data_IF_362489302035
#
_entry.id   IF_362489302035
#
_cell.length_a   1.000
_cell.length_b   1.000
_cell.length_c   1.000
_cell.angle_alpha   90.00
_cell.angle_beta   90.00
_cell.angle_gamma   90.00
#
_symmetry.space_group_name_H-M   'P 1'
#
loop_
_entity.id
_entity.type
_entity.pdbx_description
1 polymer ?
#
# COMPACT_ATOMS: atom_id res chain seq x y z
N UNK A 1 50.25 26.00 -36.92
CA UNK A 1 48.71 26.24 -37.11
C UNK A 1 47.57 25.42 -37.43
N UNK A 2 47.04 25.08 -36.52
CA UNK A 2 46.30 23.64 -36.48
C UNK A 2 45.20 24.04 -35.05
N UNK A 3 43.92 24.61 -35.46
CA UNK A 3 43.00 24.51 -34.36
C UNK A 3 42.07 23.19 -34.43
N UNK A 4 41.76 22.47 -33.81
CA UNK A 4 40.97 21.91 -33.26
C UNK A 4 40.13 21.86 -32.15
N UNK A 5 39.14 22.17 -32.82
CA UNK A 5 37.62 22.33 -31.62
C UNK A 5 37.55 21.21 -31.46
N UNK A 6 37.67 21.18 -30.15
CA UNK A 6 36.10 19.82 -29.49
C UNK A 6 34.58 20.09 -29.01
N UNK A 7 34.18 19.72 -29.98
CA UNK A 7 32.50 19.52 -29.74
C UNK A 7 32.36 19.14 -28.78
N UNK A 8 31.43 19.79 -27.60
CA UNK A 8 30.96 19.02 -26.62
C UNK A 8 29.87 18.56 -26.52
N UNK A 9 29.54 17.56 -26.46
CA UNK A 9 28.58 16.64 -26.59
C UNK A 9 27.82 16.78 -24.54
N UNK A 10 26.86 17.84 -25.33
CA UNK A 10 25.67 17.68 -24.19
C UNK A 10 24.39 16.87 -23.56
N UNK A 11 24.60 15.74 -22.41
CA UNK A 11 24.31 15.36 -21.51
C UNK A 11 22.24 15.83 -21.84
N UNK A 12 21.62 14.58 -22.73
CA UNK A 12 20.68 14.64 -23.27
C UNK A 12 19.71 13.61 -22.49
N UNK A 13 19.95 12.74 -21.33
CA UNK A 13 19.40 11.61 -20.77
C UNK A 13 18.76 11.72 -19.84
N UNK A 14 19.16 13.20 -18.95
CA UNK A 14 18.43 13.48 -17.35
C UNK A 14 17.06 14.14 -17.49
N UNK A 15 16.36 14.55 -18.94
CA UNK A 15 14.55 14.99 -19.66
C UNK A 15 13.77 13.46 -20.02
N UNK A 16 14.64 12.72 -19.82
CA UNK A 16 13.46 11.53 -20.51
C UNK A 16 13.05 10.72 -18.94
N UNK A 17 13.97 10.64 -18.07
CA UNK A 17 13.59 10.12 -17.30
C UNK A 17 12.40 10.87 -15.99
N UNK A 18 12.01 12.04 -15.95
CA UNK A 18 11.32 12.85 -15.68
C UNK A 18 9.81 12.76 -15.92
N UNK A 19 9.94 12.66 -17.54
CA UNK A 19 8.58 12.53 -18.30
C UNK A 19 8.32 11.35 -17.87
N UNK A 20 8.70 10.42 -18.11
CA UNK A 20 8.22 9.04 -17.72
C UNK A 20 7.33 9.15 -16.03
N UNK A 21 8.09 9.62 -15.41
CA UNK A 21 6.90 9.73 -13.89
C UNK A 21 6.36 10.33 -13.39
N UNK A 22 6.03 10.83 -14.28
CA UNK A 22 4.65 11.85 -14.19
C UNK A 22 3.74 11.34 -14.69
N UNK A 23 3.53 10.56 -15.59
CA UNK A 23 2.84 9.98 -16.33
C UNK A 23 2.18 8.34 -15.35
N UNK A 24 3.24 7.96 -15.19
CA UNK A 24 3.20 6.45 -13.82
C UNK A 24 2.44 7.21 -12.61
N UNK A 25 2.69 8.67 -12.14
CA UNK A 25 2.05 8.63 -11.04
C UNK A 25 0.16 9.26 -11.14
N UNK A 26 0.01 9.66 -12.31
CA UNK A 26 -1.18 10.39 -12.74
C UNK A 26 -2.18 9.12 -13.01
N UNK A 27 -1.39 7.55 -14.29
CA UNK A 27 -2.04 6.39 -14.32
C UNK A 27 -2.29 5.66 -12.71
N UNK A 28 -1.05 6.01 -11.66
CA UNK A 28 -1.22 5.17 -10.41
C UNK A 28 -2.56 5.76 -9.70
N UNK A 29 -2.49 6.99 -9.22
CA UNK A 29 -3.86 7.72 -8.64
C UNK A 29 -4.93 7.81 -9.62
N UNK A 30 -5.50 7.86 -10.89
CA UNK A 30 -6.43 7.32 -11.42
C UNK A 30 -6.71 5.97 -10.73
N UNK A 31 -6.07 4.91 -11.06
CA UNK A 31 -6.33 3.56 -10.67
C UNK A 31 -6.78 3.51 -9.47
N UNK A 32 -6.29 3.91 -8.18
CA UNK A 32 -6.24 4.47 -6.65
C UNK A 32 -7.78 4.91 -6.76
N UNK A 33 -7.93 6.31 -7.42
CA UNK A 33 -9.66 6.14 -7.22
C UNK A 33 -10.36 6.03 -8.10
N UNK A 34 -10.52 4.61 -8.45
CA UNK A 34 -11.10 3.62 -9.17
C UNK A 34 -11.42 3.06 -8.33
N UNK A 35 -10.57 2.64 -7.38
CA UNK A 35 -10.62 1.43 -6.42
C UNK A 35 -11.49 1.95 -5.04
N UNK A 36 -10.98 2.94 -4.63
CA UNK A 36 -12.39 3.71 -3.79
C UNK A 36 -13.53 3.69 -4.17
N UNK A 37 -13.64 4.83 -5.10
CA UNK A 37 -15.05 3.87 -5.85
C UNK A 37 -15.66 2.93 -5.88
N UNK A 38 -15.03 2.20 -6.23
CA UNK A 38 -15.33 0.50 -6.45
C UNK A 38 -15.65 -0.14 -5.13
N UNK A 39 -14.53 0.33 -4.01
CA UNK A 39 -14.95 -0.27 -2.93
C UNK A 39 -16.05 -0.05 -1.68
N UNK A 40 -15.92 1.74 -2.38
CA UNK A 40 -16.80 2.91 -1.00
C UNK A 40 -16.46 2.58 0.39
N UNK A 41 -14.97 2.76 -0.17
CA UNK A 41 -14.16 2.40 1.39
C UNK A 41 -14.16 3.69 1.91
N UNK A 42 -13.91 4.39 3.19
CA UNK A 42 -13.50 5.95 3.45
C UNK A 42 -11.80 5.95 3.92
N UNK A 43 -11.55 6.61 2.60
CA UNK A 43 -10.14 6.77 2.54
C UNK A 43 -9.44 7.81 4.06
N UNK A 44 -7.86 7.46 4.16
CA UNK A 44 -6.89 8.30 4.64
C UNK A 44 -5.99 8.36 3.52
N UNK A 45 -5.02 9.25 3.50
CA UNK A 45 -3.75 9.33 2.55
C UNK A 45 -2.52 9.14 3.55
N UNK A 46 -1.40 8.91 2.74
CA UNK A 46 -0.47 8.38 3.58
C UNK A 46 0.05 9.02 4.31
N UNK A 47 0.24 10.68 3.87
CA UNK A 47 0.46 12.05 5.04
C UNK A 47 0.03 11.58 6.13
N UNK A 48 -1.33 11.95 6.15
CA UNK A 48 -2.25 11.37 7.52
C UNK A 48 -1.86 10.52 8.37
N UNK A 49 -1.83 9.34 7.73
CA UNK A 49 -1.79 7.96 8.09
C UNK A 49 -0.28 8.27 8.66
N UNK A 50 0.61 8.60 8.05
CA UNK A 50 2.32 8.35 8.93
C UNK A 50 1.86 9.39 10.14
N UNK A 51 1.44 10.89 10.13
CA UNK A 51 0.93 11.67 11.40
C UNK A 51 0.34 10.72 12.47
N UNK A 52 -0.18 9.86 12.33
CA UNK A 52 -1.34 9.26 13.19
C UNK A 52 -0.42 8.13 13.84
N UNK A 53 0.59 7.64 13.02
CA UNK A 53 1.34 6.17 13.06
C UNK A 53 2.43 7.02 13.94
N UNK A 54 2.98 7.65 13.80
CA UNK A 54 4.05 8.64 14.34
C UNK A 54 3.69 9.32 16.30
N UNK A 55 2.20 9.31 16.13
CA UNK A 55 1.27 10.00 17.11
C UNK A 55 1.40 8.36 18.15
N UNK A 56 1.19 7.19 17.73
CA UNK A 56 0.50 6.42 17.94
C UNK A 56 -0.26 6.00 18.45
N UNK A 57 -1.27 6.91 17.01
CA UNK A 57 -2.55 7.14 17.53
C UNK A 57 -3.37 5.84 16.04
N UNK A 58 -2.73 5.38 15.64
CA UNK A 58 -2.63 4.70 13.98
C UNK A 58 -2.41 2.94 14.49
N UNK A 59 -3.85 1.96 14.43
CA UNK A 59 -3.51 0.28 13.66
C UNK A 59 -3.65 0.09 12.68
N UNK A 60 -2.48 -0.58 12.34
CA UNK A 60 -2.56 -0.44 10.63
C UNK A 60 -2.82 -2.40 10.52
N UNK A 61 -3.86 -2.38 9.58
CA UNK A 61 -4.05 -4.10 9.70
C UNK A 61 -3.80 -4.06 7.72
N UNK A 62 -2.86 -4.58 7.69
CA UNK A 62 -1.83 -5.44 6.02
C UNK A 62 -2.74 -6.11 5.71
N UNK A 63 -3.57 -6.31 4.71
CA UNK A 63 -4.21 -7.21 4.18
C UNK A 63 -3.47 -8.07 2.99
N UNK A 64 -2.47 -7.57 2.69
CA UNK A 64 -1.92 -8.66 2.07
C UNK A 64 -1.51 -10.13 2.46
N UNK A 65 -0.87 -10.73 1.06
CA UNK A 65 -0.47 -12.02 1.48
C UNK A 65 0.70 -12.38 2.48
N UNK A 66 0.74 -13.42 3.37
CA UNK A 66 2.01 -13.30 4.44
C UNK A 66 3.39 -13.13 3.97
N UNK A 67 3.87 -14.05 2.61
CA UNK A 67 4.58 -13.41 1.75
C UNK A 67 5.30 -12.06 1.27
N UNK A 68 4.37 -11.40 0.99
CA UNK A 68 4.30 -9.87 0.74
C UNK A 68 4.58 -8.84 2.24
N UNK A 69 3.85 -9.17 3.41
CA UNK A 69 4.61 -8.47 4.39
C UNK A 69 5.29 -9.25 5.01
N UNK A 70 5.56 -10.21 4.85
CA UNK A 70 7.25 -10.76 5.32
C UNK A 70 7.98 -10.11 4.78
N UNK A 71 8.20 -9.28 3.14
CA UNK A 71 9.20 -8.93 2.63
C UNK A 71 9.17 -7.57 3.52
N UNK A 72 8.30 -6.90 3.64
CA UNK A 72 7.85 -5.25 3.97
C UNK A 72 7.22 -5.11 4.37
N UNK A 73 7.07 -4.47 5.08
CA UNK A 73 5.57 -4.06 5.84
C UNK A 73 5.55 -2.50 6.43
N UNK A 74 4.83 -1.65 6.61
CA UNK A 74 4.77 -0.82 7.52
C UNK A 74 4.96 -1.47 8.96
N UNK A 75 5.84 -0.27 9.98
CA UNK A 75 5.72 -1.05 11.22
C UNK A 75 4.66 -0.86 11.90
N UNK A 76 5.00 -1.95 12.61
CA UNK A 76 3.75 -2.58 13.80
C UNK A 76 2.17 -3.25 13.08
N UNK A 77 2.46 -3.35 11.86
CA UNK A 77 1.32 -3.33 10.86
C UNK A 77 0.65 -4.88 11.36
N UNK A 78 -0.07 -5.20 11.52
CA UNK A 78 -0.83 -6.34 12.22
C UNK A 78 -1.67 -7.39 10.73
N UNK A 79 -1.15 -8.46 10.91
CA UNK A 79 -1.31 -8.75 9.26
C UNK A 79 -2.93 -10.08 9.35
N UNK A 80 -3.57 -9.19 8.50
CA UNK A 80 -4.65 -9.89 8.15
C UNK A 80 -4.82 -10.75 6.72
N UNK A 81 -4.56 -11.61 6.25
CA UNK A 81 -3.86 -12.09 5.13
C UNK A 81 -5.20 -12.74 4.77
N UNK A 82 -6.06 -13.45 3.84
CA UNK A 82 -6.76 -13.70 2.89
C UNK A 82 -6.12 -15.56 3.44
N UNK A 83 -4.94 -15.97 3.38
CA UNK A 83 -4.16 -16.87 3.48
C UNK A 83 -4.11 -17.47 4.72
N UNK A 84 -3.98 -16.90 6.16
CA UNK A 84 -3.68 -16.77 7.25
C UNK A 84 -5.20 -17.31 8.19
N UNK A 85 -6.27 -16.47 7.13
CA UNK A 85 -7.71 -16.47 7.94
C UNK A 85 -8.29 -17.56 7.27
N UNK A 86 -7.80 -18.66 6.46
CA UNK A 86 -8.92 -20.03 5.85
C UNK A 86 -9.67 -18.84 4.88
N UNK A 87 -9.34 -18.02 4.26
CA UNK A 87 -10.18 -17.23 2.86
C UNK A 87 -9.74 -17.69 1.77
N UNK A 88 -11.13 -18.70 0.88
CA UNK A 88 -11.22 -19.18 -0.39
C UNK A 88 -11.84 -17.99 -0.66
N UNK A 89 -10.81 -17.11 -1.38
CA UNK A 89 -11.41 -16.18 -2.62
C UNK A 89 -12.90 -17.01 -3.27
N UNK A 90 -13.23 -16.73 -2.78
CA UNK A 90 -14.65 -17.03 -3.25
C UNK A 90 -15.46 -15.99 -4.32
N UNK A 91 -14.69 -15.85 -5.26
CA UNK A 91 -15.31 -15.02 -6.81
C UNK A 91 -16.59 -15.64 -7.08
N UNK A 92 -17.54 -14.83 -6.35
CA UNK A 92 -18.93 -15.13 -6.81
C UNK A 92 -18.98 -14.32 -7.99
N UNK A 93 -19.02 -14.11 -8.79
CA UNK A 93 -19.61 -13.50 -10.43
C UNK A 93 -20.68 -12.41 -9.54
N UNK A 94 -20.55 -11.36 -9.32
CA UNK A 94 -21.29 -10.49 -9.00
C UNK A 94 -21.69 -9.55 -7.70
N UNK A 95 -21.50 -9.89 -6.52
CA UNK A 95 -21.07 -9.75 -5.74
C UNK A 95 -19.93 -9.28 -4.57
N UNK A 96 -19.07 -8.86 -5.17
CA UNK A 96 -18.07 -8.12 -4.50
C UNK A 96 -16.93 -9.40 -3.88
N UNK A 97 -15.25 -8.86 -3.46
CA UNK A 97 -14.98 -9.85 -2.62
C UNK A 97 -15.47 -9.93 -1.07
N UNK A 98 -15.97 -11.36 -0.53
CA UNK A 98 -16.29 -11.33 0.41
C UNK A 98 -14.87 -11.93 1.56
N UNK A 99 -14.47 -11.19 2.24
CA UNK A 99 -13.54 -11.76 3.57
C UNK A 99 -13.95 -12.58 4.13
N UNK A 100 -14.82 -13.75 4.51
CA UNK A 100 -15.10 -14.57 5.47
C UNK A 100 -14.49 -15.06 6.87
N UNK A 101 -14.58 -14.65 7.45
CA UNK A 101 -14.58 -15.33 8.77
C UNK A 101 -13.80 -15.94 10.15
N UNK A 102 -12.63 -15.61 9.81
CA UNK A 102 -11.39 -15.39 10.75
C UNK A 102 -11.13 -14.39 11.23
N UNK A 103 -11.01 -13.19 11.10
CA UNK A 103 -11.00 -12.00 11.94
C UNK A 103 -10.86 -12.13 13.00
N UNK A 104 -9.72 -11.82 14.05
CA UNK A 104 -9.90 -11.79 15.72
C UNK A 104 -10.64 -10.47 15.64
N UNK A 105 -12.04 -10.57 15.64
CA UNK A 105 -12.65 -9.13 15.91
C UNK A 105 -12.59 -8.86 17.58
N UNK A 106 -12.68 -9.55 18.43
CA UNK A 106 -12.18 -9.23 19.72
C UNK A 106 -10.95 -8.54 20.15
N UNK A 107 -9.80 -8.79 19.59
CA UNK A 107 -8.69 -8.21 19.27
C UNK A 107 -8.80 -6.71 18.60
N UNK A 108 -9.49 -6.47 17.69
CA UNK A 108 -10.01 -5.50 17.44
C UNK A 108 -10.76 -4.59 17.80
N UNK A 109 -11.59 -5.06 18.64
CA UNK A 109 -12.71 -4.29 19.78
C UNK A 109 -12.02 -3.54 20.88
N UNK A 110 -10.84 -4.16 21.08
CA UNK A 110 -9.51 -3.93 22.43
C UNK A 110 -9.01 -2.40 21.91
N UNK A 111 -9.09 -2.16 20.76
CA UNK A 111 -8.38 -1.11 20.36
C UNK A 111 -9.26 0.02 20.28
N UNK A 112 -8.47 1.00 21.55
CA UNK A 112 -9.07 2.65 21.93
C UNK A 112 -9.87 3.15 20.76
N UNK A 113 -11.25 4.07 21.32
CA UNK A 113 -11.98 4.62 20.67
C UNK A 113 -11.16 6.15 19.65
N UNK A 114 -9.98 6.33 20.30
CA UNK A 114 -9.39 7.72 20.36
C UNK A 114 -8.42 7.25 19.00
N UNK A 115 -8.11 5.98 18.64
CA UNK A 115 -6.86 4.99 17.76
C UNK A 115 -7.89 4.83 16.24
N UNK A 116 -7.24 5.34 15.69
CA UNK A 116 -7.96 4.81 14.20
C UNK A 116 -7.11 3.62 13.68
N UNK A 117 -8.21 3.20 12.86
CA UNK A 117 -8.05 1.76 12.17
C UNK A 117 -7.93 1.98 11.21
N UNK A 118 -7.04 1.48 9.96
CA UNK A 118 -6.34 1.37 8.84
C UNK A 118 -6.00 -0.11 8.34
N UNK A 119 -7.12 -0.47 7.30
CA UNK A 119 -6.83 -1.52 6.29
C UNK A 119 -5.62 -0.55 5.43
N UNK A 120 -4.64 -1.51 4.84
CA UNK A 120 -3.35 -1.54 3.91
C UNK A 120 -3.77 -2.71 3.04
N UNK A 121 -3.55 -2.42 1.66
CA UNK A 121 -3.02 -3.34 0.75
C UNK A 121 -1.89 -3.06 -0.26
N UNK A 122 -1.67 -3.54 -1.73
CA UNK A 122 -0.22 -2.93 -2.01
C UNK A 122 -1.09 -1.91 -2.52
N UNK A 123 -1.93 -1.26 -3.00
CA UNK A 123 -2.80 -0.32 -4.54
C UNK A 123 -4.30 -0.16 -3.30
N UNK A 124 -4.70 -0.49 -2.31
CA UNK A 124 -5.98 0.38 -1.94
C UNK A 124 -7.20 -1.40 -2.23
N UNK A 125 -6.86 -1.95 -3.19
CA UNK A 125 -8.56 -2.40 -3.63
C UNK A 125 -8.77 -3.73 -2.74
N UNK A 126 -8.15 -4.73 -1.97
CA UNK A 126 -8.27 -5.08 -0.85
C UNK A 126 -8.26 -5.17 0.48
N UNK A 127 -7.89 -4.34 0.48
CA UNK A 127 -7.82 -3.48 2.04
C UNK A 127 -9.05 -2.03 2.00
N UNK A 128 -9.71 -1.98 0.85
CA UNK A 128 -10.94 -0.92 0.58
C UNK A 128 -11.82 -2.14 0.98
N UNK A 129 -12.59 -3.20 0.30
CA UNK A 129 -13.45 -4.26 0.97
C UNK A 129 -13.02 -4.73 2.60
N UNK A 130 -12.06 -4.99 2.89
CA UNK A 130 -11.62 -5.24 4.43
C UNK A 130 -12.12 -4.21 5.51
N UNK A 131 -11.92 -2.60 4.86
CA UNK A 131 -12.11 -1.62 5.58
C UNK A 131 -13.65 -2.02 5.73
N UNK A 132 -14.49 -1.85 4.67
CA UNK A 132 -15.97 -1.70 4.61
C UNK A 132 -16.73 -3.10 5.46
N UNK A 133 -16.06 -4.11 5.33
CA UNK A 133 -16.29 -5.09 5.80
C UNK A 133 -16.05 -5.11 7.60
N UNK A 134 -15.19 -4.74 7.71
CA UNK A 134 -14.69 -4.50 9.64
C UNK A 134 -15.29 -3.39 10.01
N UNK A 135 -15.79 -2.26 9.26
CA UNK A 135 -16.24 -1.24 10.06
C UNK A 135 -17.98 -1.50 10.02
N UNK A 136 -18.13 -2.85 9.48
CA UNK A 136 -19.79 -3.16 9.89
C UNK A 136 -19.43 -4.07 10.87
N UNK A 137 -18.62 -4.80 11.11
CA UNK A 137 -18.33 -5.58 12.16
C UNK A 137 -18.33 -5.01 13.74
N UNK A 138 -16.81 -3.91 13.22
CA UNK A 138 -16.93 -3.38 14.67
C UNK A 138 -17.83 -1.89 15.05
N UNK A 139 -18.78 -1.81 14.20
CA UNK A 139 -19.31 -0.52 14.60
C UNK A 139 -19.00 0.72 14.85
N UNK A 140 -18.21 0.52 13.93
CA UNK A 140 -16.63 2.34 13.97
C UNK A 140 -16.07 2.07 12.82
N UNK A 141 -16.09 3.31 12.39
CA UNK A 141 -15.00 3.58 11.30
C UNK A 141 -13.52 2.85 11.12
N UNK A 142 -13.21 2.45 10.11
CA UNK A 142 -11.87 1.42 9.53
C UNK A 142 -11.62 2.27 8.46
N UNK A 143 -10.77 2.73 8.16
CA UNK A 143 -10.67 3.52 7.13
C UNK A 143 -9.58 2.76 5.85
N UNK A 144 -9.57 2.76 4.68
CA UNK A 144 -8.48 2.21 3.89
C UNK A 144 -7.33 3.23 3.48
N UNK A 145 -6.31 2.53 3.37
CA UNK A 145 -5.10 3.37 3.02
C UNK A 145 -4.77 3.56 1.61
N UNK A 146 -5.27 4.90 1.04
CA UNK A 146 -5.54 5.32 -0.71
C UNK A 146 -4.24 5.10 -1.01
N UNK A 147 -4.27 4.30 -2.21
CA UNK A 147 -3.06 4.00 -3.11
C UNK A 147 -2.03 2.28 -1.72
N UNK A 148 -2.92 2.31 -1.09
CA UNK A 148 -2.10 1.11 -0.20
C UNK A 148 -0.36 1.20 0.57
N UNK A 149 0.31 0.37 0.75
CA UNK A 149 1.72 0.25 0.89
C UNK A 149 2.69 1.29 -0.39
N UNK A 150 2.22 0.67 -1.17
CA UNK A 150 2.74 1.74 -2.25
C UNK A 150 2.61 3.68 -2.71
N UNK A 151 1.34 3.69 -2.03
CA UNK A 151 1.31 5.21 -1.34
C UNK A 151 2.07 5.95 -0.50
N UNK A 152 1.84 4.88 0.55
CA UNK A 152 2.84 4.89 1.94
C UNK A 152 3.89 5.27 1.94
N UNK A 153 4.80 4.62 1.16
CA UNK A 153 6.01 4.37 0.52
C UNK A 153 7.16 5.60 -0.49
N UNK A 154 6.46 5.82 -1.59
CA UNK A 154 6.20 6.71 -2.26
C UNK A 154 6.07 8.16 -1.72
N UNK A 155 5.18 8.48 -0.22
CA UNK A 155 4.92 9.40 0.50
C UNK A 155 6.11 10.00 0.80
N UNK A 156 7.27 8.81 1.49
CA UNK A 156 8.20 8.76 1.93
C UNK A 156 8.02 8.09 3.49
N UNK A 157 7.23 7.00 3.60
CA UNK A 157 6.98 6.73 5.05
C UNK A 157 7.70 5.21 4.86
N UNK A 158 8.16 5.20 6.64
CA UNK A 158 9.16 3.75 6.49
C UNK A 158 8.21 2.61 6.15
N UNK A 159 9.43 1.59 5.91
CA UNK A 159 9.15 0.17 5.73
C UNK A 159 9.69 -0.67 6.76
N UNK A 160 9.47 -1.64 6.85
CA UNK A 160 10.56 -2.43 7.34
C UNK A 160 10.63 -3.80 7.10
N UNK A 161 11.68 -5.11 7.78
CA UNK A 161 11.51 -6.37 7.12
C UNK A 161 10.62 -6.32 8.64
N UNK A 162 9.97 -7.20 9.02
CA UNK A 162 8.77 -7.27 10.32
C UNK A 162 10.01 -8.28 11.60
N UNK A 163 10.74 -9.51 10.32
CA UNK A 163 11.58 -10.26 11.63
C UNK A 163 12.64 -9.67 11.78
N UNK A 164 13.18 -9.00 11.36
CA UNK A 164 14.51 -7.98 12.74
C UNK A 164 13.87 -6.42 12.57
N UNK A 165 12.89 -6.30 11.89
CA UNK A 165 12.48 -4.76 12.39
C UNK A 165 13.99 -3.67 11.67
N UNK A 166 14.16 -3.91 11.00
CA UNK A 166 15.32 -3.23 9.82
C UNK A 166 14.66 -2.59 8.94
N UNK A 167 14.76 -1.06 8.81
CA UNK A 167 14.07 -0.57 7.64
C UNK A 167 14.71 -1.27 6.22
N UNK A 168 13.93 -1.02 5.51
CA UNK A 168 14.20 -1.31 4.20
C UNK A 168 13.66 -0.37 3.17
N UNK A 169 14.36 -0.42 2.02
CA UNK A 169 14.29 0.52 0.93
C UNK A 169 13.21 0.26 -0.06
N UNK A 170 12.46 -1.33 -0.15
CA UNK A 170 12.17 -1.95 -1.32
C UNK A 170 10.84 -2.62 -0.96
N UNK A 171 9.81 -2.45 -1.53
CA UNK A 171 8.07 -2.92 -1.20
C UNK A 171 7.65 -4.34 -1.64
N UNK A 172 7.43 -5.54 -1.43
CA UNK A 172 7.01 -6.41 -2.42
C UNK A 172 5.30 -5.75 -2.99
N UNK A 173 5.22 -5.90 -4.23
CA UNK A 173 4.52 -5.36 -5.22
C UNK A 173 3.18 -6.16 -5.55
N UNK A 174 3.48 -7.52 -5.16
CA UNK A 174 2.14 -8.51 -5.78
C UNK A 174 2.73 -8.95 -7.41
N UNK A 175 2.71 -8.29 -8.12
CA UNK A 175 2.86 -8.11 -9.81
C UNK A 175 3.69 -7.35 -10.09
N UNK A 176 4.59 -7.47 -11.48
CA UNK A 176 5.36 -6.85 -11.98
C UNK A 176 4.22 -5.50 -12.76
N UNK A 177 3.10 -6.00 -12.65
CA UNK A 177 2.64 -4.34 -12.95
C UNK A 177 2.26 -3.05 -12.32
N UNK A 178 2.45 -3.25 -10.56
CA UNK A 178 2.38 -2.58 -10.29
C UNK A 178 3.58 -2.41 -9.74
N UNK A 179 5.16 -3.02 -10.13
CA UNK A 179 6.48 -2.52 -9.37
C UNK A 179 6.81 -0.67 -10.30
N UNK A 180 6.54 -0.86 -11.38
CA UNK A 180 6.53 0.62 -12.33
C UNK A 180 5.90 2.09 -11.03
N UNK A 181 5.15 1.46 -10.29
CA UNK A 181 4.26 2.91 -9.63
C UNK A 181 5.26 3.22 -8.44
N UNK A 182 6.24 2.25 -7.92
CA UNK A 182 7.55 2.26 -6.79
C UNK A 182 8.28 3.35 -6.60
N UNK A 183 8.10 4.56 -6.73
CA UNK A 183 9.56 5.45 -7.02
C UNK A 183 10.98 4.86 -6.90
N UNK A 184 11.52 5.26 -7.84
CA UNK A 184 12.88 4.85 -7.75
C UNK A 184 13.04 3.61 -8.18
N UNK A 185 12.17 2.75 -8.78
CA UNK A 185 12.83 1.25 -9.22
C UNK A 185 12.26 0.64 -8.41
N UNK A 186 11.90 0.59 -6.88
CA UNK A 186 12.29 -0.31 -5.81
C UNK A 186 11.24 -1.20 -5.36
N UNK A 187 9.71 -1.50 -6.84
CA UNK A 187 9.21 -2.43 -6.23
C UNK A 187 9.42 -3.42 -6.73
N UNK A 188 9.65 -5.17 -5.99
CA UNK A 188 9.67 -6.07 -6.44
C UNK A 188 8.40 -6.99 -6.41
N UNK A 189 8.76 -7.83 -6.94
CA UNK A 189 7.42 -9.26 -6.88
C UNK A 189 7.83 -10.38 -7.04
N UNK A 190 8.95 -10.59 -7.01
CA UNK A 190 9.59 -11.76 -7.14
C UNK A 190 10.71 -12.15 -5.30
N UNK A 191 9.97 -13.45 -5.66
CA UNK A 191 11.18 -13.43 -3.84
C UNK A 191 12.09 -14.19 -4.10
#
# INVERSE_FOLDING_TARGET
MGNTQSEGNSDDSHDKDKNNNNGDEEEYEKMCNEYDRKTSSTQIYAKEAMKLHEEGKLVIIDTREVYEHEYAAIPNAKVLSPTTLGMTLVSTVGTGMRYQQNIPLEELKKIPEDVTIVCSCTAGLRSGYCAVDLSKRLQRPVLNLHGGIISWFNAGGKVVNPKTNEQVDTVHTYGENWAKYVKGGKGIFKL
#
